data_IF_909044739737
#
_entry.id   IF_909044739737
#
_cell.length_a   1.000
_cell.length_b   1.000
_cell.length_c   1.000
_cell.angle_alpha   90.00
_cell.angle_beta   90.00
_cell.angle_gamma   90.00
#
_symmetry.space_group_name_H-M   'P 1'
#
loop_
_entity.id
_entity.type
_entity.pdbx_description
1 polymer ?
#
# COMPACT_ATOMS: atom_id res chain seq x y z
N UNK A 1 -7.84 -17.04 24.65
CA UNK A 1 -7.21 -16.20 23.09
C UNK A 1 -8.16 -15.52 22.16
N UNK A 2 -8.49 -14.49 22.53
CA UNK A 2 -9.80 -13.76 21.74
C UNK A 2 -9.34 -13.36 20.81
N UNK A 3 -9.95 -14.43 19.55
CA UNK A 3 -9.68 -14.06 18.39
C UNK A 3 -10.80 -13.23 17.74
N UNK A 4 -10.40 -11.88 17.90
CA UNK A 4 -11.60 -10.89 17.20
C UNK A 4 -11.52 -10.04 16.30
N UNK A 5 -11.72 -10.62 14.93
CA UNK A 5 -12.59 -10.09 14.40
C UNK A 5 -11.38 -8.91 13.37
N UNK A 6 -11.02 -9.06 12.84
CA UNK A 6 -11.07 -8.48 10.54
C UNK A 6 -10.98 -7.32 10.51
N UNK A 7 -9.59 -6.71 11.30
CA UNK A 7 -9.34 -5.21 10.63
C UNK A 7 -8.81 -5.49 9.33
N UNK A 8 -9.21 -5.53 8.01
CA UNK A 8 -8.49 -5.51 6.71
C UNK A 8 -7.61 -4.95 6.93
N UNK A 9 -6.18 -5.05 7.13
CA UNK A 9 -5.07 -4.94 6.91
C UNK A 9 -4.58 -4.78 5.49
N UNK A 10 -5.06 -3.74 5.00
CA UNK A 10 -4.67 -3.18 3.35
C UNK A 10 -3.08 -3.20 3.63
N UNK A 11 -2.38 -3.71 2.77
CA UNK A 11 -0.43 -3.44 2.54
C UNK A 11 -0.24 -2.94 0.99
N UNK A 12 0.71 -2.58 0.79
CA UNK A 12 1.06 -1.80 -0.56
C UNK A 12 2.50 -1.91 -0.26
N UNK A 13 3.73 -1.97 -1.56
CA UNK A 13 4.72 -1.97 -1.47
C UNK A 13 5.30 -0.95 -2.60
N UNK A 14 5.62 0.14 -1.85
CA UNK A 14 6.00 1.51 -2.70
C UNK A 14 7.74 1.41 -2.90
N UNK A 15 8.18 1.25 -4.17
CA UNK A 15 9.10 1.51 -4.51
C UNK A 15 9.18 2.95 -5.08
N UNK A 16 10.21 4.18 -4.17
CA UNK A 16 10.41 5.31 -4.41
C UNK A 16 11.10 5.45 -5.66
N UNK A 17 12.49 4.96 -5.72
CA UNK A 17 13.21 4.90 -6.92
C UNK A 17 12.67 5.17 -8.32
N UNK A 18 11.96 4.09 -8.41
CA UNK A 18 11.13 3.47 -9.32
C UNK A 18 10.33 4.08 -9.80
N UNK A 19 9.35 4.76 -9.06
CA UNK A 19 8.32 5.34 -8.87
C UNK A 19 7.24 4.39 -9.05
N UNK A 20 6.92 3.17 -8.34
CA UNK A 20 6.19 2.09 -8.60
C UNK A 20 5.81 1.65 -7.43
N UNK A 21 4.05 1.32 -7.56
CA UNK A 21 3.48 1.12 -5.84
C UNK A 21 3.07 -0.68 -6.59
N UNK A 22 2.99 -1.31 -6.24
CA UNK A 22 3.09 -2.71 -6.26
C UNK A 22 1.87 -3.16 -4.75
N UNK A 23 1.25 -4.12 -5.39
CA UNK A 23 0.49 -5.34 -4.00
C UNK A 23 0.71 -6.15 -3.48
N UNK A 24 1.93 -6.46 -4.04
CA UNK A 24 2.75 -7.63 -3.91
C UNK A 24 4.23 -7.14 -3.25
N UNK A 25 4.64 -8.36 -2.18
CA UNK A 25 5.94 -7.97 -1.92
C UNK A 25 7.21 -7.60 -3.18
N UNK A 26 7.93 -6.95 -2.91
CA UNK A 26 8.86 -6.79 -3.73
C UNK A 26 10.37 -6.36 -3.52
N UNK A 27 11.57 -7.09 -3.76
CA UNK A 27 12.30 -6.63 -3.11
C UNK A 27 12.76 -5.51 -3.37
N UNK A 28 13.45 -4.58 -2.58
CA UNK A 28 14.07 -3.10 -2.55
C UNK A 28 12.49 -1.42 -2.19
N UNK A 29 11.13 -2.63 -2.15
CA UNK A 29 10.49 -1.58 -1.91
C UNK A 29 10.07 -1.35 -0.19
N UNK A 30 9.16 -0.31 -0.09
CA UNK A 30 8.74 0.02 1.32
C UNK A 30 7.61 -0.71 1.50
N UNK A 31 7.44 -1.54 2.68
CA UNK A 31 5.76 -1.81 3.09
C UNK A 31 4.85 -0.91 3.83
N UNK A 32 4.16 -0.61 3.07
CA UNK A 32 3.05 0.27 3.74
C UNK A 32 1.82 -0.25 4.13
N UNK A 33 1.73 -0.47 5.44
CA UNK A 33 -0.13 -0.99 5.75
C UNK A 33 -0.81 -0.29 6.45
N UNK A 34 -2.14 -0.43 6.02
CA UNK A 34 -3.22 0.54 6.33
C UNK A 34 -4.28 -0.27 7.36
N UNK A 35 -4.76 0.38 7.92
CA UNK A 35 -6.07 -0.35 8.92
C UNK A 35 -7.42 0.31 8.53
N UNK A 36 -7.10 1.42 7.91
CA UNK A 36 -8.08 2.02 6.86
C UNK A 36 -8.42 1.95 5.03
N UNK A 37 -9.85 1.33 5.00
CA UNK A 37 -9.75 1.68 3.42
C UNK A 37 -9.28 2.87 2.52
N UNK A 38 -10.12 3.75 3.58
CA UNK A 38 -10.02 5.40 2.79
C UNK A 38 -8.32 6.46 2.74
N UNK A 39 -7.23 5.37 4.00
CA UNK A 39 -6.36 5.77 4.29
C UNK A 39 -5.71 5.24 3.10
N UNK A 40 -5.87 3.77 2.50
CA UNK A 40 -5.10 3.21 1.65
C UNK A 40 -5.55 3.63 -0.05
N UNK A 41 -6.98 4.06 -0.01
CA UNK A 41 -7.48 4.68 -1.05
C UNK A 41 -6.57 6.36 -1.70
N UNK A 42 -6.96 6.96 -0.22
CA UNK A 42 -6.21 7.95 -0.43
C UNK A 42 -4.40 8.33 -0.83
N UNK A 43 -3.74 7.02 0.30
CA UNK A 43 -2.25 6.87 -0.49
C UNK A 43 -2.44 6.41 -2.03
N UNK A 44 -2.97 5.57 -2.64
CA UNK A 44 -3.26 4.92 -4.08
C UNK A 44 -3.65 6.41 -5.00
N UNK A 45 -4.42 7.22 -4.38
CA UNK A 45 -4.76 8.74 -5.60
C UNK A 45 -3.57 9.60 -5.33
N UNK A 46 -3.12 9.62 -3.84
CA UNK A 46 -1.49 10.40 -3.94
C UNK A 46 -0.55 9.87 -5.11
N UNK A 47 -0.13 8.48 -5.04
CA UNK A 47 0.53 8.09 -5.63
C UNK A 47 0.22 8.27 -7.13
N UNK A 48 -0.67 7.81 -7.50
CA UNK A 48 -1.16 8.26 -8.94
C UNK A 48 -0.93 9.56 -9.53
N UNK A 49 -1.73 10.42 -8.87
CA UNK A 49 -1.22 12.28 -8.88
C UNK A 49 0.39 12.32 -9.06
N UNK A 50 1.20 11.93 -7.87
CA UNK A 50 2.52 11.67 -8.30
C UNK A 50 2.75 10.96 -9.62
N UNK A 51 1.99 10.38 -10.62
CA UNK A 51 2.72 9.55 -11.47
C UNK A 51 3.61 8.54 -11.38
N UNK A 52 3.29 7.25 -9.77
CA UNK A 52 3.67 6.53 -9.97
C UNK A 52 2.88 5.22 -10.72
N UNK A 53 3.87 4.29 -11.31
CA UNK A 53 3.30 3.31 -11.89
C UNK A 53 2.89 2.28 -11.09
N UNK A 54 1.74 1.12 -11.71
CA UNK A 54 1.36 0.32 -10.68
C UNK A 54 1.60 -0.92 -11.27
N UNK A 55 2.30 -2.00 -10.77
CA UNK A 55 2.65 -3.09 -10.99
C UNK A 55 1.99 -4.09 -10.12
#
# INVERSE_FOLDING_TARGET
MAEKQGEAVWRMWVDTRRRVVSFHEVEESQPLEFRSWEMFIHAVDEYARQRYRYQ
#
